data_IF_242498965649
#
_entry.id   IF_242498965649
#
_cell.length_a   1.000
_cell.length_b   1.000
_cell.length_c   1.000
_cell.angle_alpha   90.00
_cell.angle_beta   90.00
_cell.angle_gamma   90.00
#
_symmetry.space_group_name_H-M   'P 1'
#
loop_
_entity.id
_entity.type
_entity.pdbx_description
1 polymer ?
#
# COMPACT_ATOMS: atom_id res chain seq x y z
N UNK A 1 18.31 -23.52 8.39
CA UNK A 1 18.64 -22.28 9.03
C UNK A 1 17.50 -21.14 8.92
N UNK A 2 16.74 -21.07 9.98
CA UNK A 2 15.81 -20.20 9.61
C UNK A 2 15.96 -19.25 10.97
N UNK A 3 16.94 -18.10 10.82
CA UNK A 3 16.92 -16.66 11.55
C UNK A 3 15.77 -16.07 11.58
N UNK A 4 15.35 -15.71 13.22
CA UNK A 4 14.53 -14.86 13.77
C UNK A 4 14.84 -13.62 13.06
N UNK A 5 13.94 -13.15 12.35
CA UNK A 5 13.44 -12.35 11.43
C UNK A 5 12.50 -10.37 12.27
N UNK A 6 11.77 -10.98 13.46
CA UNK A 6 10.72 -10.28 13.82
C UNK A 6 11.02 -9.97 15.30
N UNK A 7 12.07 -9.96 15.85
CA UNK A 7 12.39 -9.96 17.07
C UNK A 7 13.09 -8.86 17.62
N UNK A 8 13.99 -8.14 17.25
CA UNK A 8 14.91 -7.26 17.46
C UNK A 8 15.09 -5.77 17.24
N UNK A 9 14.36 -5.15 17.85
CA UNK A 9 14.58 -3.88 18.31
C UNK A 9 13.76 -3.09 18.93
N UNK A 10 12.95 -3.58 20.11
CA UNK A 10 12.59 -2.80 21.22
C UNK A 10 13.05 -3.50 22.66
N UNK A 11 14.30 -2.88 23.37
CA UNK A 11 14.36 -2.84 24.99
C UNK A 11 14.24 -1.64 25.51
N UNK A 12 13.12 -1.28 26.78
CA UNK A 12 13.10 -0.35 27.40
C UNK A 12 14.44 -0.64 28.46
N UNK A 13 15.27 0.63 28.31
CA UNK A 13 16.00 0.98 29.76
C UNK A 13 15.13 0.94 30.78
N UNK A 14 15.49 0.26 31.82
CA UNK A 14 15.45 0.59 33.22
C UNK A 14 16.51 1.31 33.81
N UNK A 15 16.45 2.75 34.61
CA UNK A 15 17.12 3.50 35.02
C UNK A 15 17.93 3.19 36.65
N UNK A 16 18.96 3.14 36.86
CA UNK A 16 18.98 3.79 38.24
C UNK A 16 19.86 5.12 38.68
N UNK A 17 19.43 5.31 39.46
CA UNK A 17 19.78 7.23 40.10
C UNK A 17 21.24 7.36 39.92
N UNK A 18 21.38 8.73 39.77
CA UNK A 18 21.88 9.75 40.72
C UNK A 18 21.98 10.91 39.90
N UNK A 19 21.61 11.93 41.13
CA UNK A 19 22.40 13.43 41.33
C UNK A 19 22.33 14.53 40.20
N UNK A 20 21.47 15.69 40.64
CA UNK A 20 21.52 17.09 40.45
C UNK A 20 23.02 17.82 39.27
N UNK A 21 22.17 18.54 38.58
CA UNK A 21 22.98 19.65 38.97
C UNK A 21 21.54 21.16 37.62
N UNK A 22 21.76 22.17 38.31
CA UNK A 22 21.17 23.29 37.54
C UNK A 22 21.65 23.75 36.30
N UNK A 23 21.26 23.98 35.03
CA UNK A 23 21.65 25.55 34.49
C UNK A 23 20.27 25.57 33.21
N UNK A 24 19.88 26.86 33.67
CA UNK A 24 18.71 27.71 32.56
C UNK A 24 19.99 27.98 31.57
N UNK A 25 19.79 27.75 30.30
CA UNK A 25 19.66 29.02 29.31
C UNK A 25 18.24 29.11 27.81
N UNK A 26 17.95 29.50 28.02
CA UNK A 26 16.73 30.09 27.16
C UNK A 26 17.30 29.96 25.90
N UNK A 27 16.65 29.70 24.72
CA UNK A 27 16.72 29.61 23.61
C UNK A 27 15.28 29.10 22.92
N UNK A 28 14.17 30.29 21.99
CA UNK A 28 12.69 30.69 21.87
C UNK A 28 12.37 29.16 20.83
N UNK A 29 12.02 28.29 21.19
CA UNK A 29 10.89 26.98 20.28
C UNK A 29 9.78 27.40 19.95
N UNK A 30 9.30 28.09 18.85
CA UNK A 30 7.89 28.31 17.95
C UNK A 30 7.84 27.14 18.34
N UNK A 31 6.85 26.86 19.19
CA UNK A 31 5.64 25.15 19.59
C UNK A 31 4.32 25.36 18.77
N UNK A 32 4.92 24.39 17.61
CA UNK A 32 3.77 24.00 17.36
C UNK A 32 2.94 23.29 17.65
N UNK A 33 1.54 23.51 18.25
CA UNK A 33 0.36 23.27 19.23
C UNK A 33 0.56 21.28 19.22
N UNK A 34 0.81 20.50 20.48
CA UNK A 34 1.41 19.78 21.15
C UNK A 34 -0.21 18.40 20.36
N UNK A 35 -1.76 18.69 20.04
CA UNK A 35 -2.45 18.40 19.63
C UNK A 35 -2.38 17.86 18.48
N UNK A 36 -1.67 18.17 17.38
CA UNK A 36 -1.73 18.22 15.79
C UNK A 36 -0.78 17.34 15.49
N UNK A 37 0.82 17.65 16.59
CA UNK A 37 1.40 16.10 16.21
C UNK A 37 1.12 14.66 16.68
N UNK A 38 0.37 14.95 17.69
CA UNK A 38 -0.66 13.24 18.10
C UNK A 38 -1.03 13.06 17.26
N UNK A 39 -2.17 13.68 16.50
CA UNK A 39 -2.70 13.43 15.26
C UNK A 39 -2.40 12.63 14.18
N UNK A 40 -1.29 13.38 14.06
CA UNK A 40 -0.70 13.22 12.74
C UNK A 40 0.53 11.47 12.79
N UNK A 41 1.15 11.59 13.96
CA UNK A 41 1.20 10.42 14.21
C UNK A 41 -0.27 8.85 14.01
N UNK A 42 -1.06 9.45 14.63
CA UNK A 42 -2.36 8.18 14.55
C UNK A 42 -2.22 8.06 13.15
N UNK A 43 -2.57 9.20 12.34
CA UNK A 43 -2.82 8.97 10.55
C UNK A 43 -1.73 8.38 9.97
N UNK A 44 -0.35 8.60 10.56
CA UNK A 44 0.65 8.06 9.96
C UNK A 44 0.71 6.41 10.10
N UNK A 45 0.48 5.94 11.16
CA UNK A 45 0.40 4.68 11.75
C UNK A 45 -0.83 3.60 11.08
N UNK A 46 -2.24 4.61 10.65
CA UNK A 46 -3.03 4.07 10.59
C UNK A 46 -2.96 3.67 8.86
N UNK A 47 -2.22 5.11 8.22
CA UNK A 47 -2.05 4.55 6.86
C UNK A 47 -0.91 3.90 6.58
N UNK A 48 -0.19 3.03 7.45
CA UNK A 48 0.81 2.21 7.27
C UNK A 48 0.34 0.87 7.37
N UNK A 49 -0.74 0.57 8.35
CA UNK A 49 -1.66 -0.70 8.55
C UNK A 49 -2.41 -1.18 7.50
N UNK A 50 -3.17 0.37 6.56
CA UNK A 50 -3.77 -0.03 5.74
C UNK A 50 -2.67 -0.62 4.83
N UNK A 51 -1.73 0.50 4.41
CA UNK A 51 -0.95 0.04 3.62
C UNK A 51 -0.48 -1.66 3.05
N UNK A 52 -0.07 -1.83 4.64
CA UNK A 52 0.25 -3.71 4.69
C UNK A 52 -0.67 -4.52 3.90
N UNK A 53 -2.35 -4.16 4.45
CA UNK A 53 -3.44 -4.57 4.21
C UNK A 53 -3.72 -4.29 2.75
N UNK A 54 -3.32 -3.66 2.16
CA UNK A 54 -3.72 -3.52 0.37
C UNK A 54 -3.00 -3.61 -0.16
N UNK A 55 -1.38 -4.26 0.20
CA UNK A 55 -0.31 -4.77 -0.39
C UNK A 55 -0.53 -6.25 -0.44
N UNK A 56 -1.15 -6.58 0.50
CA UNK A 56 -1.34 -7.91 0.62
C UNK A 56 -2.31 -8.90 -0.14
N UNK A 57 -3.37 -7.53 -0.78
CA UNK A 57 -4.38 -7.63 -1.68
C UNK A 57 -3.89 -7.54 -2.73
N UNK A 58 -3.25 -6.43 -3.57
CA UNK A 58 -2.55 -6.36 -4.46
C UNK A 58 -1.80 -7.06 -4.88
N UNK A 59 -0.59 -7.59 -4.30
CA UNK A 59 0.54 -9.33 -4.75
C UNK A 59 -0.55 -10.37 -4.36
N UNK A 60 -1.10 -11.01 -3.49
CA UNK A 60 -1.78 -12.11 -3.35
C UNK A 60 -3.37 -12.77 -3.53
N UNK A 61 -4.18 -11.84 -3.84
CA UNK A 61 -5.11 -11.76 -3.89
C UNK A 61 -5.81 -12.10 -5.87
N UNK A 62 -6.88 -12.49 -6.27
CA UNK A 62 -7.94 -12.43 -7.06
C UNK A 62 -8.84 -12.80 -7.36
N UNK A 63 -9.68 -12.30 -8.75
CA UNK A 63 -11.15 -11.99 -8.79
C UNK A 63 -12.08 -13.10 -7.89
N UNK A 64 -12.40 -12.35 -6.71
CA UNK A 64 -13.29 -13.91 -6.38
C UNK A 64 -14.79 -13.34 -6.75
N UNK A 65 -14.87 -12.43 -7.78
CA UNK A 65 -16.52 -12.43 -8.55
C UNK A 65 -16.57 -13.81 -9.35
N UNK A 66 -15.37 -14.52 -10.23
CA UNK A 66 -15.28 -15.14 -10.95
C UNK A 66 -15.08 -16.67 -10.88
N UNK A 67 -14.15 -16.80 -9.46
CA UNK A 67 -13.35 -17.79 -9.24
C UNK A 67 -13.48 -17.99 -7.51
N UNK A 68 -13.72 -19.00 -7.78
CA UNK A 68 -13.93 -19.87 -6.33
C UNK A 68 -12.94 -20.10 -5.41
N UNK A 69 -12.12 -21.00 -6.60
CA UNK A 69 -10.75 -21.82 -6.20
C UNK A 69 -9.41 -20.76 -5.92
N UNK A 70 -8.68 -21.12 -4.81
CA UNK A 70 -7.63 -20.17 -4.92
C UNK A 70 -6.53 -20.81 -5.81
N UNK A 71 -6.56 -21.94 -5.94
CA UNK A 71 -5.48 -22.99 -6.75
C UNK A 71 -5.37 -22.26 -8.31
N UNK A 72 -6.51 -21.55 -8.69
CA UNK A 72 -6.92 -21.21 -10.37
C UNK A 72 -6.92 -19.68 -10.13
N UNK A 73 -7.49 -18.83 -9.36
CA UNK A 73 -7.25 -17.29 -9.26
C UNK A 73 -5.51 -16.79 -9.58
N UNK A 74 -6.00 -16.20 -10.92
CA UNK A 74 -4.85 -15.27 -11.43
C UNK A 74 -4.35 -13.75 -10.90
N UNK A 75 -3.66 -13.67 -10.00
CA UNK A 75 -2.88 -12.83 -9.30
C UNK A 75 -2.06 -11.54 -9.84
N UNK A 76 -3.04 -10.83 -10.40
CA UNK A 76 -2.78 -9.58 -11.23
C UNK A 76 -2.66 -8.29 -11.04
N UNK A 77 -3.40 -8.08 -9.64
CA UNK A 77 -3.13 -6.86 -9.47
C UNK A 77 -2.02 -5.79 -9.76
N UNK A 78 -1.35 -6.30 -8.92
CA UNK A 78 -0.11 -5.59 -9.03
C UNK A 78 0.42 -4.57 -10.23
N UNK A 79 -0.58 -5.23 -11.39
CA UNK A 79 -0.11 -4.97 -12.61
C UNK A 79 -1.35 -3.86 -13.34
N UNK A 80 -2.61 -4.01 -12.68
CA UNK A 80 -4.06 -3.71 -13.26
C UNK A 80 -4.74 -3.76 -11.92
N UNK A 81 -6.16 -2.50 -11.96
CA UNK A 81 -6.73 -2.86 -11.40
C UNK A 81 -7.85 -4.12 -12.12
N UNK A 82 -9.30 -4.66 -11.21
CA UNK A 82 -9.75 -5.91 -11.43
C UNK A 82 -10.47 -5.39 -12.56
N UNK A 83 -10.55 -6.47 -13.77
CA UNK A 83 -11.19 -6.03 -14.92
C UNK A 83 -12.40 -7.43 -15.13
N UNK A 84 -13.71 -7.39 -15.38
CA UNK A 84 -14.33 -5.33 -15.70
C UNK A 84 -14.01 -4.64 -13.88
N UNK A 85 -14.03 -3.20 -14.23
CA UNK A 85 -13.99 -2.54 -13.02
C UNK A 85 -15.19 -3.23 -12.10
N UNK A 86 -14.99 -2.95 -10.48
CA UNK A 86 -16.90 -2.83 -10.12
C UNK A 86 -17.49 -1.98 -10.41
N UNK A 87 -18.32 -2.55 -10.82
CA UNK A 87 -19.55 -1.77 -10.84
C UNK A 87 -20.52 -1.22 -9.98
N UNK A 88 -20.39 -1.38 -8.57
CA UNK A 88 -20.61 -0.70 -7.82
C UNK A 88 -19.29 -0.23 -6.38
N UNK A 89 -19.12 0.98 -5.83
CA UNK A 89 -17.66 0.82 -5.14
C UNK A 89 -18.29 0.58 -3.76
N UNK A 90 -17.59 -0.14 -2.64
CA UNK A 90 -18.41 -0.29 -1.54
C UNK A 90 -19.23 0.82 -1.12
N UNK A 91 -20.41 1.08 -0.76
CA UNK A 91 -20.60 2.35 -0.18
C UNK A 91 -20.08 2.60 1.28
N UNK A 92 -19.44 1.85 2.30
CA UNK A 92 -19.35 2.76 3.41
C UNK A 92 -17.98 3.14 2.93
N UNK A 93 -17.18 2.83 1.81
CA UNK A 93 -15.57 2.96 1.50
C UNK A 93 -16.07 4.06 0.96
N UNK A 94 -16.71 4.26 0.07
CA UNK A 94 -17.07 5.67 -0.73
C UNK A 94 -17.57 6.47 0.46
N UNK A 95 -18.22 6.36 1.49
CA UNK A 95 -19.03 7.53 2.19
C UNK A 95 -18.01 8.20 2.74
N UNK A 96 -16.71 7.39 3.13
CA UNK A 96 -15.44 8.01 4.23
C UNK A 96 -14.16 8.76 3.45
N UNK A 97 -14.57 7.94 2.09
CA UNK A 97 -13.63 8.47 1.31
C UNK A 97 -13.67 9.47 0.37
N UNK A 98 -14.95 9.80 -0.26
CA UNK A 98 -15.08 10.84 -0.81
C UNK A 98 -15.04 11.83 0.17
N UNK A 99 -15.51 12.05 1.75
CA UNK A 99 -15.52 13.07 2.42
C UNK A 99 -14.20 13.98 2.63
N UNK A 100 -13.08 12.98 2.87
CA UNK A 100 -11.77 13.37 3.34
C UNK A 100 -10.75 12.45 3.10
N UNK A 101 -9.52 12.60 2.96
CA UNK A 101 -8.28 11.73 3.28
C UNK A 101 -8.52 11.15 4.83
N UNK A 102 -8.32 12.10 5.55
CA UNK A 102 -8.58 11.54 6.97
C UNK A 102 -9.59 10.76 7.81
N UNK A 103 -11.56 11.56 6.89
CA UNK A 103 -12.18 10.19 7.51
C UNK A 103 -11.77 8.84 6.40
N UNK A 104 -11.34 9.13 5.76
CA UNK A 104 -11.35 8.07 4.50
C UNK A 104 -10.07 6.64 5.44
N UNK A 105 -8.50 7.26 5.99
CA UNK A 105 -7.85 6.26 7.01
C UNK A 105 -8.39 6.09 8.01
N UNK A 106 -9.03 6.92 9.01
CA UNK A 106 -9.63 6.80 9.79
C UNK A 106 -10.60 5.44 10.00
N UNK A 107 -11.44 5.38 8.63
CA UNK A 107 -12.49 4.50 8.67
C UNK A 107 -11.84 3.28 8.20
N UNK A 108 -10.89 3.21 7.28
CA UNK A 108 -10.16 1.97 6.57
C UNK A 108 -8.98 1.55 7.72
N UNK A 109 -8.40 2.38 8.84
CA UNK A 109 -7.55 1.66 9.88
C UNK A 109 -8.60 0.85 10.73
N UNK A 110 -10.01 1.72 11.19
CA UNK A 110 -10.31 0.82 12.08
C UNK A 110 -10.88 -0.50 11.85
N UNK A 111 -11.17 -0.29 10.73
CA UNK A 111 -12.00 -1.83 10.01
C UNK A 111 -11.29 -2.43 9.52
N UNK A 112 -9.74 -2.46 9.18
CA UNK A 112 -8.82 -2.81 9.12
C UNK A 112 -8.53 -4.03 10.69
N UNK A 113 -8.94 -5.16 10.96
CA UNK A 113 -8.59 -5.67 11.75
C UNK A 113 -6.98 -5.91 11.60
N UNK A 114 -6.43 -5.87 11.23
CA UNK A 114 -5.00 -6.02 10.79
C UNK A 114 -3.89 -5.67 12.72
N UNK A 115 -4.95 -6.55 13.38
CA UNK A 115 -4.14 -6.20 14.83
C UNK A 115 -3.01 -7.07 14.61
N UNK A 116 -1.77 -7.07 15.17
CA UNK A 116 -0.51 -7.31 15.33
C UNK A 116 0.02 -8.51 15.11
N UNK A 117 0.25 -8.88 13.15
CA UNK A 117 0.36 -10.25 12.99
C UNK A 117 1.99 -10.47 13.87
N UNK A 118 1.74 -10.70 15.12
CA UNK A 118 3.51 -11.35 15.39
C UNK A 118 2.90 -12.82 15.77
N UNK A 119 2.62 -13.86 14.98
CA UNK A 119 3.59 -15.46 15.47
C UNK A 119 3.35 -15.92 14.01
N UNK A 120 4.40 -16.79 14.19
CA UNK A 120 4.80 -17.88 12.92
C UNK A 120 4.02 -18.32 11.89
N UNK A 121 4.17 -18.24 10.44
CA UNK A 121 3.87 -18.93 9.46
C UNK A 121 2.78 -19.72 9.37
N UNK A 122 2.67 -20.60 9.92
CA UNK A 122 1.73 -21.38 10.40
C UNK A 122 0.38 -20.88 11.11
N UNK A 123 0.27 -19.56 11.39
CA UNK A 123 -0.70 -19.16 11.90
C UNK A 123 -1.56 -18.01 11.37
N UNK A 124 -0.58 -17.63 10.17
CA UNK A 124 -0.70 -16.88 8.96
C UNK A 124 -1.37 -17.68 7.76
N UNK A 125 -0.71 -18.98 7.92
CA UNK A 125 -1.41 -20.01 6.72
C UNK A 125 -2.84 -20.28 7.41
N UNK A 126 -3.18 -20.18 8.65
CA UNK A 126 -4.17 -20.68 8.86
C UNK A 126 -5.68 -19.35 8.85
N UNK A 127 -4.83 -18.17 9.09
CA UNK A 127 -5.74 -16.80 9.25
C UNK A 127 -5.73 -16.65 7.51
N UNK A 128 -5.09 -17.73 6.47
CA UNK A 128 -5.71 -17.30 5.02
C UNK A 128 -6.35 -17.90 4.41
N UNK A 129 -7.03 -19.39 5.20
CA UNK A 129 -7.97 -20.25 5.38
C UNK A 129 -9.35 -19.63 5.88
N UNK A 130 -8.64 -19.16 7.22
CA UNK A 130 -9.86 -18.31 7.76
C UNK A 130 -10.58 -17.17 7.23
N UNK A 131 -9.58 -16.50 6.07
CA UNK A 131 -9.86 -15.61 5.47
C UNK A 131 -10.57 -16.17 4.37
N UNK A 132 -10.82 -17.21 3.75
CA UNK A 132 -11.33 -17.68 2.41
C UNK A 132 -12.85 -17.86 3.29
N UNK A 133 -13.63 -17.98 4.40
CA UNK A 133 -14.21 -17.82 5.01
C UNK A 133 -15.16 -16.96 5.74
N UNK A 134 -16.30 -16.45 5.80
CA UNK A 134 -17.18 -15.10 6.55
C UNK A 134 -16.41 -15.32 7.66
N UNK A 135 -15.51 -13.66 7.62
CA UNK A 135 -14.68 -13.39 9.06
C UNK A 135 -15.24 -12.08 9.26
N UNK A 136 -15.25 -11.61 10.61
CA UNK A 136 -15.32 -10.41 10.58
C UNK A 136 -14.43 -9.53 10.60
N UNK A 137 -14.63 -8.16 10.05
CA UNK A 137 -15.93 -7.19 10.25
C UNK A 137 -16.43 -7.72 8.52
N UNK A 138 -15.93 -8.67 7.75
CA UNK A 138 -16.78 -8.78 6.38
C UNK A 138 -18.08 -10.07 6.55
N UNK A 139 -19.16 -9.73 5.90
CA UNK A 139 -19.65 -10.77 5.08
C UNK A 139 -20.01 -12.19 4.36
N UNK A 140 -18.46 -11.80 3.92
CA UNK A 140 -17.83 -12.42 3.12
C UNK A 140 -16.84 -11.96 1.74
N UNK A 141 -16.15 -12.94 1.33
CA UNK A 141 -14.80 -13.17 0.91
C UNK A 141 -15.10 -12.09 -0.64
N UNK A 142 -16.36 -11.64 -0.82
CA UNK A 142 -16.75 -11.34 -2.03
C UNK A 142 -17.06 -9.76 -1.77
N UNK A 143 -17.81 -9.63 -0.64
CA UNK A 143 -17.72 -7.85 0.17
C UNK A 143 -16.69 -7.67 0.54
N UNK A 144 -15.34 -8.37 1.02
CA UNK A 144 -13.92 -8.00 1.30
C UNK A 144 -13.36 -7.94 0.36
N UNK A 145 -13.34 -8.61 -1.17
CA UNK A 145 -13.02 -8.15 -2.40
C UNK A 145 -13.41 -6.61 -2.85
N UNK A 146 -14.66 -6.29 -2.45
CA UNK A 146 -15.31 -4.97 -3.20
C UNK A 146 -14.89 -3.90 -1.99
N UNK A 147 -14.87 -4.11 -0.80
CA UNK A 147 -14.25 -3.29 -0.30
C UNK A 147 -12.52 -2.96 -0.49
N UNK A 148 -11.44 -4.06 -0.33
CA UNK A 148 -10.23 -4.14 -0.95
C UNK A 148 -9.87 -3.14 -2.18
N UNK A 149 -10.94 -3.49 -2.85
CA UNK A 149 -11.15 -2.91 -4.41
C UNK A 149 -11.15 -1.56 -4.15
N UNK A 150 -12.01 -0.83 -3.55
CA UNK A 150 -12.53 0.58 -3.47
C UNK A 150 -11.66 1.01 -2.40
N UNK A 151 -11.08 0.19 -1.76
CA UNK A 151 -10.13 1.05 -0.93
C UNK A 151 -8.53 1.49 -1.23
N UNK A 152 -8.34 0.12 -2.25
CA UNK A 152 -6.78 0.38 -3.07
C UNK A 152 -7.01 1.68 -4.19
N UNK A 153 -8.38 1.87 -4.65
CA UNK A 153 -9.31 3.16 -6.01
C UNK A 153 -8.64 3.86 -4.98
N UNK A 154 -9.56 4.22 -3.88
CA UNK A 154 -9.10 5.58 -3.39
C UNK A 154 -7.69 6.11 -2.79
N UNK A 155 -7.03 5.35 -1.86
CA UNK A 155 -5.35 5.17 -1.63
C UNK A 155 -4.79 5.47 -2.93
N UNK A 156 -4.87 5.03 -3.97
CA UNK A 156 -4.18 5.14 -5.22
C UNK A 156 -4.58 6.56 -5.84
N UNK A 157 -5.63 6.85 -5.75
CA UNK A 157 -5.85 8.23 -5.86
C UNK A 157 -5.04 9.41 -4.92
N UNK A 158 -5.71 9.04 -3.73
CA UNK A 158 -4.91 10.16 -2.78
C UNK A 158 -3.40 10.43 -2.82
N UNK A 159 -2.55 8.91 -2.91
CA UNK A 159 -1.21 8.81 -3.32
C UNK A 159 -0.93 9.72 -4.43
N UNK A 160 -1.70 10.10 -5.53
CA UNK A 160 -1.47 10.39 -6.88
C UNK A 160 -1.85 11.82 -6.77
N UNK A 161 -2.43 12.17 -5.88
CA UNK A 161 -3.02 13.60 -5.24
C UNK A 161 -1.43 14.22 -4.37
N UNK A 162 -0.45 13.41 -4.21
CA UNK A 162 0.59 13.65 -3.41
C UNK A 162 0.02 13.91 -1.62
N UNK A 163 -1.00 13.39 -1.18
CA UNK A 163 -1.28 13.76 -0.22
C UNK A 163 -0.25 13.12 1.09
N UNK A 164 0.58 14.89 1.56
CA UNK A 164 1.70 14.86 2.52
C UNK A 164 1.75 13.38 3.63
N UNK A 165 0.94 13.16 4.32
CA UNK A 165 0.46 12.00 5.24
C UNK A 165 1.15 10.95 4.47
N UNK A 166 1.04 10.46 2.99
CA UNK A 166 1.09 9.48 2.12
C UNK A 166 2.81 9.32 1.22
N UNK A 167 3.50 10.46 1.81
CA UNK A 167 4.61 10.74 1.65
C UNK A 167 5.33 10.00 1.55
N UNK A 168 5.69 9.34 2.79
CA UNK A 168 6.59 9.07 3.62
C UNK A 168 6.30 7.67 5.13
N UNK A 169 5.92 6.44 4.51
CA UNK A 169 5.25 5.53 5.44
C UNK A 169 6.81 4.78 6.06
N UNK A 170 7.17 5.22 6.98
CA UNK A 170 8.74 4.80 7.38
C UNK A 170 9.38 4.05 8.32
N UNK A 171 8.15 3.71 9.04
CA UNK A 171 8.44 2.63 10.31
C UNK A 171 9.06 0.98 10.06
N UNK A 172 8.71 0.66 8.96
CA UNK A 172 9.33 -0.77 8.75
C UNK A 172 9.22 -0.67 6.77
N UNK A 173 10.26 -1.54 6.58
CA UNK A 173 10.61 -1.38 4.98
C UNK A 173 9.05 -1.69 4.05
N UNK A 174 9.04 -1.20 3.61
CA UNK A 174 8.02 -1.50 2.32
C UNK A 174 7.93 -2.17 1.64
N UNK A 175 9.21 -2.73 1.60
CA UNK A 175 9.69 -4.47 0.37
C UNK A 175 9.79 -5.57 1.17
N UNK A 176 7.72 -5.77 1.02
CA UNK A 176 7.42 -7.32 1.19
C UNK A 176 6.44 -7.02 0.73
N UNK A 177 5.88 -8.73 -0.16
CA UNK A 177 4.73 -8.63 -0.33
C UNK A 177 3.25 -8.52 0.75
N UNK A 178 3.38 -7.97 1.53
CA UNK A 178 2.65 -8.51 2.84
C UNK A 178 1.83 -10.04 3.20
N UNK A 179 3.05 -10.97 2.46
CA UNK A 179 2.77 -11.68 3.00
C UNK A 179 3.22 -12.99 3.58
N UNK A 180 2.97 -14.13 4.17
CA UNK A 180 3.66 -14.79 5.49
C UNK A 180 4.21 -15.72 4.33
N UNK A 181 4.46 -16.21 2.94
CA UNK A 181 5.16 -17.39 2.69
C UNK A 181 6.10 -16.71 1.94
N UNK A 182 6.67 -15.23 1.65
CA UNK A 182 7.60 -14.91 0.98
C UNK A 182 8.31 -14.38 2.04
N UNK A 183 9.75 -14.12 1.86
CA UNK A 183 10.69 -13.58 2.79
C UNK A 183 10.03 -12.57 3.16
N UNK A 184 11.04 -11.87 4.29
CA UNK A 184 10.34 -10.26 4.72
C UNK A 184 11.09 -9.51 4.36
N UNK A 185 12.05 -9.16 3.16
CA UNK A 185 12.22 -8.56 1.91
C UNK A 185 12.16 -9.23 0.58
N UNK A 186 12.24 -8.64 -0.17
CA UNK A 186 12.03 -9.20 -1.89
C UNK A 186 13.12 -8.35 -2.58
N UNK A 187 13.61 -7.58 -2.24
CA UNK A 187 14.28 -6.59 -2.79
C UNK A 187 13.92 -5.30 -4.45
N UNK A 188 12.95 -5.46 -4.12
CA UNK A 188 12.08 -4.84 -4.89
C UNK A 188 12.33 -3.88 -5.19
N UNK A 189 13.04 -2.68 -6.90
CA UNK A 189 13.23 -1.90 -6.62
C UNK A 189 11.90 -0.49 -6.80
N UNK A 190 10.81 -1.12 -6.46
CA UNK A 190 9.65 0.14 -6.61
C UNK A 190 9.78 -0.07 -4.83
N UNK A 191 9.78 -0.70 -4.18
CA UNK A 191 9.63 -0.71 -2.51
C UNK A 191 10.92 0.17 -2.04
N UNK A 192 11.25 1.39 -2.79
CA UNK A 192 12.56 2.11 -1.97
C UNK A 192 11.68 3.36 -1.05
N UNK A 193 11.73 3.33 0.67
CA UNK A 193 11.31 4.15 0.91
C UNK A 193 11.89 5.36 1.24
N UNK A 194 13.03 5.44 0.85
CA UNK A 194 13.71 6.44 0.50
C UNK A 194 12.99 7.62 -0.21
N UNK A 195 12.75 7.19 -1.49
CA UNK A 195 11.74 8.00 -2.51
C UNK A 195 10.41 8.40 -1.98
N UNK A 196 10.39 9.53 -1.94
CA UNK A 196 8.72 10.39 -1.50
C UNK A 196 7.70 9.46 -2.80
N UNK A 197 6.77 8.51 -1.42
CA UNK A 197 5.32 8.43 -2.11
C UNK A 197 5.68 6.57 -2.68
N UNK A 198 6.98 6.46 -3.14
CA UNK A 198 7.21 5.39 -3.64
C UNK A 198 6.51 4.18 -2.92
N UNK A 199 6.89 4.10 -1.26
CA UNK A 199 6.12 2.83 -0.54
C UNK A 199 4.12 2.55 -1.06
N UNK A 200 3.83 4.31 -0.88
CA UNK A 200 2.32 4.31 -0.86
C UNK A 200 1.62 3.96 -2.34
N UNK A 201 3.12 4.07 -3.49
CA UNK A 201 2.51 3.61 -4.62
C UNK A 201 2.81 2.07 -4.66
N UNK A 202 3.67 1.69 -4.36
CA UNK A 202 3.75 -0.14 -3.92
C UNK A 202 2.68 -0.51 -3.39
N UNK A 203 2.10 0.21 -2.36
CA UNK A 203 1.29 -0.38 -1.83
C UNK A 203 -0.30 -0.49 -2.07
N UNK A 204 -0.52 0.74 -3.03
CA UNK A 204 -1.74 0.92 -3.26
C UNK A 204 -2.57 0.99 -4.88
N UNK A 205 -1.46 1.64 -5.75
CA UNK A 205 -1.75 1.61 -7.08
C UNK A 205 -0.97 0.25 -7.84
N UNK A 206 -1.53 -0.16 -9.00
CA UNK A 206 -0.80 -0.87 -9.79
C UNK A 206 0.21 -0.01 -10.46
N UNK A 207 0.76 -0.99 -11.26
CA UNK A 207 2.06 -0.34 -11.70
C UNK A 207 2.15 -1.23 -13.09
N UNK A 208 1.08 -0.27 -14.10
CA UNK A 208 0.88 -0.76 -15.64
C UNK A 208 2.42 -1.06 -16.33
N UNK A 209 3.43 -0.41 -16.18
CA UNK A 209 4.37 0.07 -16.39
C UNK A 209 5.45 -1.19 -16.38
N UNK A 210 4.84 -2.71 -15.33
CA UNK A 210 5.80 -3.34 -15.04
C UNK A 210 4.75 -4.60 -14.55
N UNK A 211 4.58 -5.54 -15.63
CA UNK A 211 4.15 -6.86 -15.21
C UNK A 211 4.58 -7.79 -14.59
N UNK A 212 6.41 -7.53 -14.06
CA UNK A 212 7.11 -8.31 -13.60
C UNK A 212 5.95 -8.71 -11.50
N UNK A 213 5.60 -9.70 -11.69
CA UNK A 213 4.93 -9.85 -9.76
C UNK A 213 6.99 -9.21 -9.24
N UNK A 214 7.80 -10.30 -9.52
CA UNK A 214 9.44 -9.73 -8.94
C UNK A 214 10.06 -9.79 -10.01
N UNK A 215 10.90 -8.46 -9.11
CA UNK A 215 11.87 -8.00 -9.92
C UNK A 215 13.37 -7.40 -9.51
N UNK A 216 14.22 -7.85 -10.05
CA UNK A 216 15.49 -7.23 -9.08
C UNK A 216 16.16 -6.00 -9.93
N UNK A 217 15.74 -5.58 -11.01
CA UNK A 217 16.13 -4.45 -11.92
C UNK A 217 14.72 -3.44 -12.72
N UNK A 218 14.42 -2.10 -12.68
CA UNK A 218 13.43 -1.87 -13.92
C UNK A 218 13.95 -2.23 -14.73
N UNK A 219 14.71 -2.36 -15.56
CA UNK A 219 15.26 -2.65 -16.78
C UNK A 219 14.62 -3.90 -17.27
N UNK A 220 14.55 -4.71 -16.52
CA UNK A 220 13.80 -6.20 -17.30
C UNK A 220 12.23 -5.92 -17.34
N UNK A 221 11.33 -4.75 -17.16
CA UNK A 221 10.32 -4.03 -17.79
C UNK A 221 10.20 -3.62 -18.63
N UNK A 222 11.29 -2.82 -19.50
CA UNK A 222 11.32 -1.66 -20.56
C UNK A 222 10.89 -2.51 -21.94
N UNK A 223 11.21 -3.81 -21.66
CA UNK A 223 10.82 -4.79 -23.20
C UNK A 223 10.22 -5.63 -23.01
N UNK A 224 9.09 -5.50 -21.91
CA UNK A 224 7.99 -6.18 -21.73
C UNK A 224 6.67 -5.64 -22.67
N UNK A 225 6.35 -7.04 -23.80
CA UNK A 225 5.12 -6.47 -24.49
C UNK A 225 3.75 -5.67 -23.99
N UNK A 226 3.61 -6.14 -21.96
CA UNK A 226 2.29 -5.53 -21.36
C UNK A 226 2.73 -4.07 -20.79
N UNK A 227 3.73 -4.01 -21.36
CA UNK A 227 4.46 -2.30 -21.08
C UNK A 227 3.47 -1.45 -22.17
N UNK A 228 2.83 -0.33 -21.42
CA UNK A 228 2.14 0.02 -22.40
C UNK A 228 2.72 0.82 -23.12
N UNK A 229 4.09 1.44 -22.77
CA UNK A 229 4.83 2.39 -23.39
C UNK A 229 5.89 1.74 -24.44
N UNK A 230 5.67 0.24 -24.63
CA UNK A 230 6.02 -0.64 -26.09
C UNK A 230 6.10 -0.34 -26.59
N UNK A 231 4.80 0.34 -27.02
CA UNK A 231 4.22 0.08 -28.44
C UNK A 231 4.65 1.94 -29.49
N UNK A 232 4.84 2.23 -28.17
CA UNK A 232 5.33 3.86 -28.59
C UNK A 232 6.88 4.84 -29.32
N UNK A 233 7.37 3.13 -28.71
CA UNK A 233 8.62 3.34 -28.22
C UNK A 233 9.48 2.60 -29.14
N UNK A 234 11.17 3.10 -29.74
CA UNK A 234 11.70 2.24 -30.42
C UNK A 234 12.29 0.56 -28.90
N UNK A 235 12.55 -0.16 -29.28
CA UNK A 235 13.43 -1.47 -28.50
C UNK A 235 14.68 -0.90 -27.72
N UNK A 236 15.24 -1.13 -26.69
CA UNK A 236 16.22 -0.55 -26.24
C UNK A 236 16.16 -0.14 -24.63
N UNK A 237 17.42 0.27 -24.19
CA UNK A 237 17.97 0.82 -23.02
C UNK A 237 17.58 2.16 -22.58
N UNK A 238 17.21 2.48 -23.44
CA UNK A 238 16.26 4.23 -23.28
C UNK A 238 14.51 4.52 -22.84
N UNK A 239 13.96 3.12 -23.26
CA UNK A 239 12.75 3.00 -23.13
C UNK A 239 12.34 2.75 -21.73
N UNK A 240 11.95 4.64 -21.39
CA UNK A 240 11.33 4.76 -19.37
C UNK A 240 10.06 4.00 -19.73
N UNK A 241 9.40 3.86 -18.83
CA UNK A 241 8.25 4.06 -18.29
C UNK A 241 8.02 4.33 -16.99
N UNK A 242 7.22 5.33 -16.36
CA UNK A 242 6.90 5.78 -14.70
C UNK A 242 5.72 6.67 -15.03
N UNK A 243 5.37 6.08 -13.60
CA UNK A 243 4.41 6.97 -12.93
C UNK A 243 4.76 7.86 -12.63
N UNK A 244 3.72 9.49 -13.50
CA UNK A 244 3.71 10.72 -13.28
C UNK A 244 2.71 11.44 -12.16
N UNK A 245 3.08 11.92 -10.77
CA UNK A 245 2.01 12.24 -9.89
C UNK A 245 2.05 13.20 -10.58
N UNK A 246 2.36 14.11 -10.97
CA UNK A 246 1.83 15.68 -11.04
C UNK A 246 0.98 16.21 -11.86
N UNK A 247 0.43 14.77 -12.94
CA UNK A 247 -0.24 14.59 -14.04
C UNK A 247 -1.60 13.80 -13.94
N UNK A 248 -1.41 13.57 -13.26
CA UNK A 248 -2.81 12.97 -12.10
C UNK A 248 -3.71 13.53 -11.77
N UNK A 249 -4.42 14.79 -11.92
CA UNK A 249 -4.56 15.78 -10.56
C UNK A 249 -6.18 15.78 -11.21
N UNK A 250 -7.13 15.39 -12.32
CA UNK A 250 -8.21 15.12 -12.71
C UNK A 250 -9.50 14.09 -12.28
N UNK A 251 -9.83 14.15 -11.46
CA UNK A 251 -10.10 12.90 -10.67
C UNK A 251 -11.48 13.46 -10.61
N UNK A 252 -12.55 13.54 -11.37
CA UNK A 252 -14.13 13.55 -11.68
C UNK A 252 -14.28 12.27 -11.59
N UNK A 253 -14.67 12.55 -10.25
CA UNK A 253 -15.10 11.18 -10.05
C UNK A 253 -14.59 9.57 -10.20
N UNK A 254 -14.38 9.25 -9.09
CA UNK A 254 -13.62 7.48 -9.21
C UNK A 254 -14.73 6.52 -10.29
N UNK A 255 -14.74 6.87 -11.45
CA UNK A 255 -15.55 6.14 -12.74
C UNK A 255 -14.23 4.79 -12.52
N UNK A 256 -15.09 3.55 -12.02
CA UNK A 256 -13.73 1.95 -11.74
C UNK A 256 -13.25 2.16 -13.40
N UNK A 257 -14.38 2.57 -14.65
CA UNK A 257 -13.34 2.29 -15.59
C UNK A 257 -12.51 3.75 -16.11
N UNK A 258 -12.67 4.59 -15.37
CA UNK A 258 -11.15 5.67 -15.46
C UNK A 258 -10.36 4.96 -15.07
N UNK A 259 -10.28 4.84 -13.51
CA UNK A 259 -9.03 4.02 -13.04
C UNK A 259 -8.66 2.69 -14.28
N UNK A 260 -8.96 2.26 -14.65
CA UNK A 260 -8.64 1.24 -15.71
C UNK A 260 -7.61 2.22 -16.94
N UNK A 261 -8.16 3.55 -17.35
CA UNK A 261 -7.87 4.46 -18.25
C UNK A 261 -6.85 5.31 -17.55
N UNK A 262 -6.47 4.92 -16.20
CA UNK A 262 -4.98 5.60 -16.26
C UNK A 262 -4.04 5.36 -17.24
N UNK A 263 -4.14 6.46 -18.46
CA UNK A 263 -3.17 6.85 -18.89
C UNK A 263 -2.35 7.87 -17.96
N UNK A 264 -1.67 7.50 -17.36
CA UNK A 264 -0.20 8.17 -16.93
C UNK A 264 0.07 8.66 -17.80
N UNK A 265 -0.18 10.05 -17.46
CA UNK A 265 0.79 10.96 -19.05
C UNK A 265 2.68 10.03 -18.66
N UNK A 266 2.72 8.92 -19.04
CA UNK A 266 4.12 8.25 -18.89
C UNK A 266 4.96 9.45 -20.06
N UNK A 267 5.82 9.78 -19.12
CA UNK A 267 7.15 10.70 -19.71
C UNK A 267 7.86 9.12 -20.53
N UNK A 268 7.21 9.36 -21.99
CA UNK A 268 8.38 8.91 -23.31
C UNK A 268 9.29 9.81 -22.89
N UNK A 269 10.76 9.60 -22.48
CA UNK A 269 11.89 10.04 -22.64
C UNK A 269 12.74 9.31 -23.65
#
# INVERSE_FOLDING_TARGET
>A
MYTLCCILTIIPHILPAFSNTTNISTSTSTAKPKSEHRIENQITVAARDVAYYLRAYKFNEYDRRYVTDPGKGIREYYKKFPKPPLRSLHWEVARYCEASFHECIDYLGKKNHSVQINTVDEECKRMRKVDDMVTDPFEGPLERFQWRTTASYYMCMYTMLQTKELRQLHDETCDNYANCLEGCDNNDPRADDTKPFACALYSFCPDPCCSNKHLNSPEECWNNPDNPCSRENEPGPHRKCSIVLDRNTDFRFVDPNLLNLFYLELIVI
#
